data_IF_285987281955
#
_entry.id   IF_285987281955
#
_cell.length_a   1.000
_cell.length_b   1.000
_cell.length_c   1.000
_cell.angle_alpha   90.00
_cell.angle_beta   90.00
_cell.angle_gamma   90.00
#
_symmetry.space_group_name_H-M   'P 1'
#
loop_
_entity.id
_entity.type
_entity.pdbx_description
1 polymer ?
#
# COMPACT_ATOMS: atom_id res chain seq x y z
N UNK A 1 -42.12 -15.03 10.99
CA UNK A 1 -42.43 -13.50 10.09
C UNK A 1 -41.48 -13.47 10.02
N UNK A 2 -40.64 -12.68 8.62
CA UNK A 2 -39.47 -12.58 8.73
C UNK A 2 -38.39 -10.90 9.06
N UNK A 3 -37.41 -10.26 9.15
CA UNK A 3 -36.67 -9.40 9.01
C UNK A 3 -35.42 -9.63 8.49
N UNK A 4 -35.84 -9.39 6.75
CA UNK A 4 -34.50 -9.28 5.93
C UNK A 4 -34.04 -8.08 6.02
N UNK A 5 -32.90 -7.74 6.81
CA UNK A 5 -31.83 -6.29 6.80
C UNK A 5 -30.82 -6.77 5.78
N UNK A 6 -31.59 -6.42 3.96
CA UNK A 6 -30.12 -6.14 2.93
C UNK A 6 -29.76 -5.14 2.99
N UNK A 7 -28.60 -4.88 3.74
CA UNK A 7 -27.89 -3.90 3.74
C UNK A 7 -27.54 -3.44 2.77
N UNK A 8 -27.51 -2.74 1.74
CA UNK A 8 -27.29 -1.71 0.75
C UNK A 8 -25.96 -1.68 0.46
N UNK A 9 -24.77 -2.27 0.51
CA UNK A 9 -23.31 -2.11 -0.31
C UNK A 9 -23.38 -1.32 -1.27
N UNK A 10 -23.53 -0.35 -1.68
CA UNK A 10 -23.26 0.67 -2.88
C UNK A 10 -21.55 -0.30 -3.45
N UNK A 11 -21.99 -0.73 -4.71
CA UNK A 11 -20.46 -0.63 -5.42
C UNK A 11 -19.36 0.68 -5.15
N UNK A 12 -18.85 0.53 -4.24
CA UNK A 12 -17.75 1.71 -3.62
C UNK A 12 -16.33 1.54 -5.36
N UNK A 13 -16.63 2.67 -5.94
CA UNK A 13 -15.76 2.64 -7.33
C UNK A 13 -14.68 1.96 -6.43
N UNK A 14 -14.44 0.80 -7.19
CA UNK A 14 -13.54 0.04 -6.70
C UNK A 14 -11.61 1.04 -6.92
N UNK A 15 -11.56 1.97 -6.01
CA UNK A 15 -10.00 2.25 -5.75
C UNK A 15 -8.96 1.62 -5.52
N UNK A 16 -8.72 0.51 -5.93
CA UNK A 16 -8.21 -0.45 -5.24
C UNK A 16 -7.35 -0.09 -4.25
N UNK A 17 -7.93 -0.39 -2.68
CA UNK A 17 -6.53 -0.39 -2.11
C UNK A 17 -4.84 -0.64 -2.36
N UNK A 18 -3.90 0.51 -1.89
CA UNK A 18 -2.86 -0.94 -2.44
C UNK A 18 -2.52 -1.73 -1.53
N UNK A 19 -2.20 -3.15 -2.20
CA UNK A 19 -1.92 -4.17 -1.16
C UNK A 19 -0.51 -4.04 -0.72
N UNK A 20 0.42 -3.18 -1.09
CA UNK A 20 1.98 -2.95 -0.81
C UNK A 20 1.80 -1.80 -0.33
N UNK A 21 2.77 -1.10 0.47
CA UNK A 21 3.27 0.28 0.96
C UNK A 21 5.19 -0.07 0.40
N UNK A 22 5.82 0.83 -0.22
CA UNK A 22 7.04 0.47 -1.45
C UNK A 22 7.76 1.79 0.14
N UNK A 23 8.71 1.19 0.51
CA UNK A 23 9.87 2.03 1.30
C UNK A 23 11.21 2.01 1.15
N UNK A 24 11.67 2.85 1.04
CA UNK A 24 13.49 3.05 0.82
C UNK A 24 13.58 2.68 2.02
N UNK A 25 14.90 1.85 2.23
CA UNK A 25 15.38 1.62 3.63
C UNK A 25 16.63 1.78 2.83
N UNK A 26 17.40 3.28 3.86
CA UNK A 26 18.53 3.60 3.62
C UNK A 26 19.71 3.79 5.06
N UNK A 27 20.79 3.01 5.49
CA UNK A 27 21.28 3.21 6.53
C UNK A 27 22.05 2.07 6.83
N UNK A 28 22.92 2.39 7.64
CA UNK A 28 23.61 0.50 8.14
C UNK A 28 22.58 -0.16 9.32
N UNK A 29 22.88 -1.14 9.51
CA UNK A 29 22.39 -2.24 10.83
C UNK A 29 21.66 -1.76 11.79
N UNK A 30 22.27 -0.39 12.65
CA UNK A 30 21.79 0.15 13.75
C UNK A 30 21.41 0.96 13.50
N UNK A 31 20.59 1.84 12.42
CA UNK A 31 20.12 3.12 12.12
C UNK A 31 19.49 3.25 10.69
N UNK A 32 18.75 2.53 10.27
CA UNK A 32 17.79 2.40 9.41
C UNK A 32 17.01 3.58 9.16
N UNK A 33 17.22 4.25 8.35
CA UNK A 33 15.89 5.35 7.58
C UNK A 33 14.83 4.52 6.98
N UNK A 34 13.92 4.60 6.90
CA UNK A 34 12.61 4.82 5.94
C UNK A 34 11.49 5.60 6.05
N UNK A 35 11.55 5.77 4.26
CA UNK A 35 11.03 6.63 3.72
C UNK A 35 9.69 5.78 2.28
N UNK A 36 8.94 6.18 2.53
CA UNK A 36 7.44 5.60 1.92
C UNK A 36 7.90 6.30 0.42
N UNK A 37 8.14 5.65 -0.75
CA UNK A 37 8.60 6.17 -1.69
C UNK A 37 7.03 5.80 -2.55
N UNK A 38 6.12 4.66 -2.27
CA UNK A 38 5.15 4.51 -3.28
C UNK A 38 4.18 3.29 -2.71
N UNK A 39 4.09 2.50 -4.04
CA UNK A 39 3.26 1.68 -3.37
C UNK A 39 2.98 0.77 -4.43
N UNK A 40 2.16 -0.67 -4.18
CA UNK A 40 2.34 -1.90 -5.45
C UNK A 40 0.31 -2.59 -5.29
N UNK A 41 0.15 -2.71 -6.48
CA UNK A 41 -1.23 -3.11 -6.49
C UNK A 41 -1.02 -4.89 -6.82
N UNK A 42 -1.88 -5.27 -6.55
CA UNK A 42 -2.28 -6.87 -7.31
C UNK A 42 -2.86 -7.19 -8.59
N UNK A 43 -2.85 -7.46 -9.61
CA UNK A 43 -2.75 -7.36 -11.32
C UNK A 43 -4.13 -8.77 -10.60
N UNK A 44 -5.21 -8.24 -11.95
CA UNK A 44 -6.62 -9.13 -11.80
C UNK A 44 -6.36 -10.61 -12.12
N UNK A 45 -5.43 -10.78 -12.33
CA UNK A 45 -5.00 -12.31 -12.82
C UNK A 45 -4.42 -13.03 -11.74
N UNK A 46 -4.29 -12.20 -10.30
CA UNK A 46 -3.34 -13.10 -8.90
C UNK A 46 -1.94 -13.10 -9.14
N UNK A 47 -1.48 -13.10 -11.07
CA UNK A 47 -0.11 -13.26 -10.99
C UNK A 47 0.73 -12.01 -11.86
N UNK A 48 0.71 -11.23 -10.10
CA UNK A 48 2.18 -9.94 -10.71
C UNK A 48 1.42 -8.62 -9.30
N UNK A 49 2.27 -7.96 -9.72
CA UNK A 49 2.00 -6.51 -9.23
C UNK A 49 2.48 -5.23 -9.68
N UNK A 50 1.79 -4.67 -10.03
CA UNK A 50 2.09 -3.25 -10.26
C UNK A 50 2.58 -2.42 -9.35
N UNK A 51 4.07 -1.59 -9.53
CA UNK A 51 4.80 -1.27 -8.54
C UNK A 51 4.49 0.23 -8.60
N UNK A 52 4.21 1.34 -8.68
CA UNK A 52 4.48 2.67 -8.79
C UNK A 52 5.32 3.34 -7.52
N UNK A 53 5.98 3.98 -7.89
CA UNK A 53 7.05 4.68 -7.45
C UNK A 53 6.77 6.57 -7.81
N UNK A 54 6.56 6.66 -6.73
CA UNK A 54 6.29 8.71 -6.62
C UNK A 54 7.74 9.56 -6.71
N UNK A 55 9.00 8.07 -5.98
CA UNK A 55 10.56 8.87 -5.93
C UNK A 55 11.10 7.63 -6.36
N UNK A 56 12.22 7.63 -7.44
CA UNK A 56 13.31 6.37 -7.18
C UNK A 56 14.48 6.97 -6.90
N UNK A 57 14.67 6.21 -5.31
CA UNK A 57 15.99 6.60 -4.60
C UNK A 57 17.41 5.97 -5.65
N UNK A 58 17.97 7.10 -5.81
CA UNK A 58 19.21 6.99 -6.73
C UNK A 58 20.54 6.69 -6.05
N UNK A 59 20.41 6.77 -4.82
CA UNK A 59 21.95 6.31 -3.82
C UNK A 59 21.20 4.94 -3.36
N UNK A 60 22.69 4.61 -3.01
CA UNK A 60 22.08 2.93 -2.85
C UNK A 60 20.93 2.57 -1.39
N UNK A 61 20.75 1.57 -1.34
CA UNK A 61 20.01 0.99 -0.42
C UNK A 61 18.63 0.21 -1.09
N UNK A 62 17.83 -0.26 -0.47
CA UNK A 62 16.92 -1.09 -0.77
C UNK A 62 15.21 -0.63 -1.07
N UNK A 63 14.37 -0.98 -1.71
CA UNK A 63 12.85 -1.11 -1.55
C UNK A 63 12.60 -2.66 -1.10
N UNK A 64 11.30 -2.06 -0.15
CA UNK A 64 11.29 -2.99 0.36
C UNK A 64 9.38 -2.93 0.55
N UNK A 65 8.79 -3.85 0.41
CA UNK A 65 6.98 -3.63 -0.22
C UNK A 65 6.45 -4.55 1.38
N UNK A 66 5.43 -3.89 1.85
CA UNK A 66 5.16 -4.37 2.90
C UNK A 66 3.53 -3.87 3.31
N UNK A 67 2.67 -4.98 3.95
CA UNK A 67 0.92 -4.61 3.63
C UNK A 67 1.51 -3.15 4.52
N UNK A 68 -0.49 -2.18 4.12
CA UNK A 68 0.12 -1.49 4.57
C UNK A 68 -0.88 -2.35 6.52
N UNK A 69 0.15 -0.93 7.17
CA UNK A 69 -0.72 -1.77 8.45
C UNK A 69 -1.75 -0.83 8.72
N UNK A 70 -2.78 -1.32 9.73
CA UNK A 70 -3.79 -1.03 9.89
C UNK A 70 -3.92 0.32 10.94
N UNK A 71 -2.80 1.11 11.43
CA UNK A 71 -2.60 1.90 11.71
C UNK A 71 -1.82 3.39 11.62
N UNK A 72 -2.25 3.57 9.74
CA UNK A 72 -2.19 4.63 9.56
C UNK A 72 -3.18 5.08 7.90
N UNK A 73 -4.46 5.34 8.62
CA UNK A 73 -5.03 6.22 7.75
C UNK A 73 -5.03 7.70 8.11
N UNK A 74 -4.01 7.79 8.25
CA UNK A 74 -3.59 9.55 8.01
C UNK A 74 -4.22 10.11 7.00
N UNK A 75 -5.56 10.43 7.04
CA UNK A 75 -5.78 11.97 6.41
C UNK A 75 -5.31 12.81 6.75
N UNK A 76 -4.55 14.41 6.34
CA UNK A 76 -4.66 15.63 6.65
C UNK A 76 -3.39 16.39 6.75
N UNK A 77 -3.35 16.39 5.43
CA UNK A 77 -1.89 18.02 5.71
C UNK A 77 -2.97 18.58 4.68
#
# INVERSE_FOLDING_TARGET
MARNEKQNRRPARETRSPAYIAWHVAGNEDKAFWTRIGAAWTHQDGEGLTLQLDLVPVNGGRIVLRHPSENNNGAGA
#
